data_IF_234317723163
#
_entry.id   IF_234317723163
#
_cell.length_a   1.000
_cell.length_b   1.000
_cell.length_c   1.000
_cell.angle_alpha   90.00
_cell.angle_beta   90.00
_cell.angle_gamma   90.00
#
_symmetry.space_group_name_H-M   'P 1'
#
loop_
_entity.id
_entity.type
_entity.pdbx_description
1 polymer ?
#
# COMPACT_ATOMS: atom_id res chain seq x y z
N UNK A 1 0.37 18.34 -9.20
CA UNK A 1 1.05 17.40 -8.09
C UNK A 1 0.26 16.21 -7.69
N UNK A 2 0.63 14.72 -7.97
CA UNK A 2 0.00 13.91 -7.90
C UNK A 2 0.25 13.21 -6.24
N UNK A 3 -0.83 13.28 -5.42
CA UNK A 3 -0.92 12.81 -4.17
C UNK A 3 -0.69 11.24 -3.78
N UNK A 4 0.68 11.30 -2.75
CA UNK A 4 1.31 9.94 -3.10
C UNK A 4 0.61 8.53 -2.28
N UNK A 5 -0.51 9.07 -1.07
CA UNK A 5 -1.51 8.96 -0.61
C UNK A 5 -2.55 8.39 -1.11
N UNK A 6 -2.65 9.11 -2.23
CA UNK A 6 -4.31 8.56 -3.19
C UNK A 6 -3.62 7.30 -4.21
N UNK A 7 -2.15 7.30 -4.62
CA UNK A 7 -1.99 6.10 -5.50
C UNK A 7 -1.53 4.81 -4.39
N UNK A 8 -1.40 5.11 -3.21
CA UNK A 8 -1.56 3.80 -2.27
C UNK A 8 -2.82 2.90 -2.15
N UNK A 9 -3.67 4.21 -2.00
CA UNK A 9 -5.28 3.77 -2.09
C UNK A 9 -5.93 2.69 -3.65
N UNK A 10 -5.29 3.46 -4.35
CA UNK A 10 -5.52 2.74 -5.77
C UNK A 10 -4.95 1.22 -5.60
N UNK A 11 -3.84 0.84 -5.05
CA UNK A 11 -3.01 -0.12 -5.49
C UNK A 11 -3.99 -1.24 -4.11
N UNK A 12 -4.59 -0.70 -3.04
CA UNK A 12 -5.05 -1.04 -1.99
C UNK A 12 -6.28 -1.63 -2.39
N UNK A 13 -7.02 -0.72 -3.42
CA UNK A 13 -8.94 -1.29 -3.78
C UNK A 13 -8.16 -2.59 -4.65
N UNK A 14 -7.03 -2.58 -5.57
CA UNK A 14 -6.88 -3.87 -5.92
C UNK A 14 -6.50 -4.99 -5.13
N UNK A 15 -6.79 -5.18 -3.67
CA UNK A 15 -6.34 -5.79 -2.44
C UNK A 15 -4.20 -6.16 -2.49
N UNK A 16 -3.96 -5.03 -3.25
CA UNK A 16 -2.50 -4.57 -3.19
C UNK A 16 -1.74 -4.19 -1.83
N UNK A 17 -0.98 -4.79 -1.44
CA UNK A 17 -0.25 -4.08 -0.22
C UNK A 17 1.11 -3.05 -0.75
N UNK A 18 1.23 -2.05 -0.14
CA UNK A 18 2.60 -1.36 -0.63
C UNK A 18 3.61 -1.08 0.52
N UNK A 19 4.59 -1.44 0.63
CA UNK A 19 5.94 -1.68 1.83
C UNK A 19 6.93 -1.38 1.34
N UNK A 20 7.83 -0.48 1.87
CA UNK A 20 8.78 0.28 1.69
C UNK A 20 10.07 -0.70 2.74
N UNK A 21 10.90 -0.94 2.23
CA UNK A 21 11.82 -1.84 2.96
C UNK A 21 13.12 -1.91 2.52
N UNK A 22 14.23 -1.66 3.18
CA UNK A 22 15.88 -1.23 2.71
C UNK A 22 16.03 -0.26 1.45
N UNK A 23 15.09 0.83 1.53
CA UNK A 23 14.90 1.73 0.18
C UNK A 23 14.72 0.89 -0.89
N UNK A 24 14.10 -0.07 -1.10
CA UNK A 24 12.97 -1.07 -1.95
C UNK A 24 11.35 -0.56 -1.68
N UNK A 25 10.48 -0.28 -3.07
CA UNK A 25 9.78 -0.69 -2.94
C UNK A 25 9.21 -2.56 -2.85
N UNK A 26 8.13 -2.76 -2.00
CA UNK A 26 7.44 -4.07 -2.58
C UNK A 26 5.80 -3.80 -2.71
N UNK A 27 5.15 -4.51 -3.38
CA UNK A 27 3.80 -4.63 -3.56
C UNK A 27 3.72 -6.09 -3.18
N UNK A 28 2.61 -6.47 -2.57
CA UNK A 28 2.03 -8.05 -2.42
C UNK A 28 0.43 -7.72 -2.54
N UNK A 29 -0.09 -9.13 -3.13
CA UNK A 29 0.41 -10.36 -3.27
C UNK A 29 0.43 -10.08 -4.90
N UNK A 30 2.11 -10.68 -5.58
CA UNK A 30 2.72 -10.67 -6.71
C UNK A 30 1.56 -10.69 -8.12
N UNK A 31 0.68 -11.83 -7.74
CA UNK A 31 0.01 -12.59 -8.59
C UNK A 31 -1.05 -11.53 -8.94
N UNK A 32 -1.63 -10.80 -8.14
CA UNK A 32 -2.58 -9.62 -8.20
C UNK A 32 -2.24 -8.96 -9.41
N UNK A 33 -0.98 -8.15 -9.42
CA UNK A 33 -0.26 -7.20 -10.38
C UNK A 33 -0.45 -7.40 -11.82
N UNK A 34 -1.95 -7.18 -12.30
CA UNK A 34 -1.70 -6.62 -13.89
C UNK A 34 -1.07 -5.72 -14.14
N UNK A 35 -0.28 -6.18 -16.00
CA UNK A 35 0.08 -5.71 -16.63
C UNK A 35 0.24 -4.00 -16.16
N UNK A 36 -1.47 -3.70 -16.29
CA UNK A 36 -1.86 -2.42 -15.74
C UNK A 36 -1.03 -2.13 -14.81
N UNK A 37 -1.45 -2.59 -13.50
CA UNK A 37 -1.01 -2.12 -12.46
C UNK A 37 0.43 -2.17 -12.17
N UNK A 38 0.96 -3.05 -12.95
CA UNK A 38 2.69 -3.05 -12.94
C UNK A 38 3.29 -1.78 -13.49
N UNK A 39 2.49 -1.38 -14.51
CA UNK A 39 2.76 -0.29 -15.54
C UNK A 39 2.74 0.88 -14.68
N UNK A 40 1.34 1.18 -13.96
CA UNK A 40 1.33 2.62 -12.25
C UNK A 40 2.79 2.23 -11.60
N UNK A 41 2.78 1.18 -10.53
CA UNK A 41 3.66 1.69 -9.89
C UNK A 41 4.80 1.54 -10.52
N UNK A 42 5.39 1.28 -11.60
CA UNK A 42 6.70 1.76 -12.43
C UNK A 42 6.92 3.43 -12.32
N UNK A 43 5.31 3.62 -13.06
CA UNK A 43 5.35 5.28 -13.71
C UNK A 43 5.43 6.33 -12.14
N UNK A 44 4.48 5.70 -11.15
CA UNK A 44 4.84 6.28 -10.12
C UNK A 44 5.72 5.50 -8.91
N UNK A 45 7.26 4.91 -9.66
CA UNK A 45 7.70 4.45 -8.45
C UNK A 45 7.95 5.24 -7.12
N UNK A 46 8.92 6.29 -7.58
CA UNK A 46 9.47 7.29 -6.64
C UNK A 46 8.48 7.95 -5.47
N UNK A 47 6.88 8.40 -5.88
CA UNK A 47 5.96 8.80 -5.18
C UNK A 47 5.73 7.95 -3.99
N UNK A 48 5.42 6.48 -4.46
CA UNK A 48 5.39 5.53 -3.91
C UNK A 48 6.13 4.90 -2.56
N UNK A 49 7.53 4.75 -3.29
CA UNK A 49 8.21 4.43 -2.09
C UNK A 49 8.76 5.53 -0.97
N UNK A 50 8.57 6.85 -1.19
CA UNK A 50 8.91 7.87 -0.57
C UNK A 50 7.32 7.95 0.70
N UNK A 51 6.70 7.78 -0.11
CA UNK A 51 5.12 7.67 1.17
C UNK A 51 5.35 6.22 2.07
N UNK A 52 5.64 5.26 1.26
CA UNK A 52 5.95 4.09 1.82
C UNK A 52 6.74 4.02 2.89
N UNK A 53 7.94 4.56 2.33
CA UNK A 53 8.97 4.89 3.66
C UNK A 53 8.69 5.55 5.14
N UNK A 54 7.93 7.12 4.24
CA UNK A 54 7.48 7.81 5.62
C UNK A 54 6.39 7.04 6.49
N UNK A 55 5.66 6.27 6.06
CA UNK A 55 4.67 5.58 6.82
C UNK A 55 5.28 4.49 8.02
N UNK A 56 6.44 3.45 6.83
CA UNK A 56 6.85 2.65 8.07
C UNK A 56 7.86 3.20 9.26
N UNK A 57 8.86 4.68 9.22
CA UNK A 57 9.54 5.24 9.72
C UNK A 57 8.49 5.60 10.53
N UNK A 58 6.86 6.28 10.78
CA UNK A 58 5.97 6.44 11.55
C UNK A 58 5.32 5.14 12.70
N UNK A 59 6.43 4.20 12.31
CA UNK A 59 5.56 3.08 13.22
C UNK A 59 4.28 2.32 12.75
N UNK A 60 3.73 3.12 11.52
CA UNK A 60 2.67 2.86 10.59
C UNK A 60 2.60 1.75 9.64
N UNK A 61 3.17 0.66 10.08
CA UNK A 61 2.87 -0.33 8.88
C UNK A 61 2.05 0.02 8.32
N UNK A 62 1.51 0.16 6.93
CA UNK A 62 1.41 0.20 6.27
C UNK A 62 0.13 -0.42 6.47
N UNK A 63 0.07 -1.51 6.51
CA UNK A 63 -0.12 -2.57 6.57
C UNK A 63 -0.87 -2.89 7.87
N UNK A 64 -0.70 -2.49 9.08
CA UNK A 64 -1.21 -2.74 10.11
C UNK A 64 -2.66 -2.41 10.58
N UNK A 65 -3.02 -1.25 9.91
CA UNK A 65 -4.05 -0.12 10.11
C UNK A 65 -5.22 -0.73 9.11
N UNK A 66 -4.91 -0.95 8.32
CA UNK A 66 -5.64 -1.45 7.10
C UNK A 66 -6.27 -2.95 6.94
N UNK A 67 -5.42 -3.83 8.06
CA UNK A 67 -5.61 -5.39 8.35
C UNK A 67 -6.53 -5.23 9.97
N UNK A 68 -5.71 -4.22 10.72
CA UNK A 68 -6.61 -4.38 11.72
C UNK A 68 -8.25 -3.34 11.93
N UNK A 69 -8.45 -2.60 11.18
CA UNK A 69 -9.52 -2.35 10.69
C UNK A 69 -10.77 -3.15 10.66
N UNK A 70 -10.25 -3.87 9.43
CA UNK A 70 -10.80 -5.05 8.76
C UNK A 70 -11.24 -6.22 9.86
N UNK A 71 -10.39 -6.35 10.81
CA UNK A 71 -10.73 -7.23 12.04
C UNK A 71 -11.42 -6.94 12.84
N UNK A 72 -11.19 -5.69 13.44
CA UNK A 72 -11.99 -4.85 14.74
C UNK A 72 -13.65 -4.72 13.97
N UNK A 73 -14.04 -4.44 12.44
CA UNK A 73 -15.11 -4.63 11.91
C UNK A 73 -16.11 -5.49 11.94
N UNK A 74 -15.00 -6.72 12.03
CA UNK A 74 -15.92 -8.31 12.35
C UNK A 74 -16.26 -8.48 13.94
N UNK A 75 -15.91 -8.05 14.93
CA UNK A 75 -15.85 -8.16 16.06
C UNK A 75 -17.20 -7.53 16.67
N UNK A 76 -17.84 -6.44 16.00
CA UNK A 76 -19.16 -6.01 16.74
C UNK A 76 -20.62 -5.98 15.78
N UNK A 77 -20.98 -7.25 15.63
CA UNK A 77 -22.29 -7.11 15.58
C UNK A 77 -22.73 -8.03 16.62
N UNK A 78 -23.32 -7.62 17.22
CA UNK A 78 -24.18 -8.48 18.24
C UNK A 78 -24.90 -9.69 18.48
#
# INVERSE_FOLDING_TARGET
>A
MTNPAMLVRILNYHNLVVVARDGKLSVSPKDQITPDLRSFIQNHKTPLLAYATEQTKRGRDVVEQAFLDQRSSRKESP
#
